data_IF_746468012587
#
_entry.id   IF_746468012587
#
_cell.length_a   1.000
_cell.length_b   1.000
_cell.length_c   1.000
_cell.angle_alpha   90.00
_cell.angle_beta   90.00
_cell.angle_gamma   90.00
#
_symmetry.space_group_name_H-M   'P 1'
#
loop_
_entity.id
_entity.type
_entity.pdbx_description
1 polymer ?
#
# COMPACT_ATOMS: atom_id res chain seq x y z
N UNK A 1 0.98 3.56 -1.72
CA UNK A 1 1.78 2.47 -2.91
C UNK A 1 3.11 2.12 -2.61
N UNK A 2 4.14 3.06 -1.82
CA UNK A 2 5.83 2.25 -2.31
C UNK A 2 5.42 1.65 -1.07
N UNK A 3 5.01 1.37 -0.12
CA UNK A 3 4.81 0.48 1.12
C UNK A 3 4.19 -0.48 0.70
N UNK A 4 3.39 -1.03 0.04
CA UNK A 4 2.58 -1.97 -0.50
C UNK A 4 3.43 -2.57 -1.48
N UNK A 5 4.32 -2.16 -2.20
CA UNK A 5 4.93 -2.53 -3.53
C UNK A 5 6.47 -3.15 -2.31
N UNK A 6 6.85 -2.70 -1.22
CA UNK A 6 7.81 -3.01 -0.94
C UNK A 6 7.23 -4.45 0.03
N UNK A 7 5.91 -5.02 0.25
CA UNK A 7 5.86 -5.82 0.81
C UNK A 7 5.24 -6.79 -0.17
N UNK A 8 4.40 -6.84 -1.12
CA UNK A 8 4.12 -7.59 -1.88
C UNK A 8 4.72 -7.46 -3.25
N UNK A 9 4.96 -8.51 -4.21
CA UNK A 9 5.80 -8.44 -5.52
C UNK A 9 5.01 -7.98 -6.40
N UNK A 10 3.85 -7.75 -6.52
CA UNK A 10 2.70 -7.39 -7.64
C UNK A 10 1.39 -6.79 -6.67
N UNK A 11 1.73 -5.40 -6.41
CA UNK A 11 0.20 -5.47 -5.73
C UNK A 11 -0.80 -4.87 -7.12
N UNK A 12 -1.94 -5.44 -6.68
CA UNK A 12 -3.03 -4.58 -7.87
C UNK A 12 -4.34 -3.88 -7.42
N UNK A 13 -4.91 -3.27 -7.96
CA UNK A 13 -5.70 -2.07 -7.54
C UNK A 13 -6.89 -2.28 -6.63
N UNK A 14 -6.90 -3.67 -7.11
CA UNK A 14 -8.17 -4.00 -5.71
C UNK A 14 -7.56 -4.39 -4.37
N UNK A 15 -6.42 -4.98 -3.91
CA UNK A 15 -5.19 -5.09 -3.01
C UNK A 15 -4.53 -3.36 -2.56
N UNK A 16 -4.79 -2.12 -3.37
CA UNK A 16 -4.55 -1.39 -3.34
C UNK A 16 -6.08 -0.59 -2.51
N UNK A 17 -6.85 -0.75 -3.16
CA UNK A 17 -8.06 -0.39 -2.52
C UNK A 17 -8.68 -1.08 -1.24
N UNK A 18 -8.51 -1.96 -0.61
CA UNK A 18 -8.76 -2.48 0.46
C UNK A 18 -7.31 -1.63 1.81
N UNK A 19 -6.60 -1.51 1.15
CA UNK A 19 -5.46 -0.89 1.90
C UNK A 19 -5.67 0.60 2.46
N UNK A 20 -6.34 1.50 1.08
CA UNK A 20 -6.91 2.69 1.21
C UNK A 20 -8.08 2.83 2.01
N UNK A 21 -8.96 1.84 2.01
CA UNK A 21 -10.32 1.72 2.56
C UNK A 21 -9.79 1.31 4.66
N UNK A 22 -8.78 0.23 4.29
CA UNK A 22 -8.29 -0.21 5.98
C UNK A 22 -7.50 0.72 6.49
N UNK A 23 -7.36 1.98 6.34
CA UNK A 23 -6.30 2.84 6.11
C UNK A 23 -4.81 2.15 6.53
N UNK A 24 -4.17 3.07 7.09
CA UNK A 24 -2.36 2.79 6.94
C UNK A 24 -1.71 1.36 8.09
N UNK A 25 -2.58 1.67 8.94
CA UNK A 25 -2.20 0.45 10.07
C UNK A 25 -1.64 -0.52 9.73
N UNK A 26 -2.42 -1.65 8.67
CA UNK A 26 -2.30 -2.56 8.85
C UNK A 26 -0.79 -3.20 7.97
N UNK A 27 -0.48 -1.83 6.95
CA UNK A 27 0.82 -1.86 6.11
C UNK A 27 1.74 -1.15 6.73
N UNK A 28 1.32 -0.58 7.53
CA UNK A 28 3.07 0.10 8.63
C UNK A 28 2.89 -1.19 9.49
N UNK A 29 2.69 -2.08 10.00
CA UNK A 29 2.55 -3.12 11.07
C UNK A 29 3.38 -4.31 10.29
N UNK A 30 2.62 -4.76 8.89
CA UNK A 30 3.37 -5.18 7.96
C UNK A 30 5.01 -5.26 7.45
N UNK A 31 5.12 -4.09 7.40
CA UNK A 31 6.27 -3.21 7.22
C UNK A 31 7.30 -3.62 8.35
N UNK A 32 6.87 -2.83 9.29
CA UNK A 32 7.62 -3.06 10.57
C UNK A 32 8.09 -4.74 10.89
N UNK A 33 7.21 -5.24 10.83
CA UNK A 33 7.15 -6.90 11.19
C UNK A 33 8.22 -7.75 10.01
N UNK A 34 8.32 -7.09 9.00
CA UNK A 34 9.32 -7.50 8.23
C UNK A 34 10.67 -7.01 7.92
N UNK A 35 10.29 -5.79 8.39
CA UNK A 35 11.87 -4.77 8.84
C UNK A 35 12.38 -5.53 10.32
N UNK A 36 12.06 -5.91 11.45
CA UNK A 36 12.33 -6.25 12.41
C UNK A 36 12.43 -7.91 12.41
N UNK A 37 12.00 -8.77 11.65
CA UNK A 37 12.42 -10.04 10.85
C UNK A 37 13.54 -10.24 10.68
N UNK A 38 13.88 -9.09 9.82
CA UNK A 38 15.00 -8.84 8.82
C UNK A 38 16.85 -8.84 9.45
N UNK A 39 15.93 -7.37 10.53
CA UNK A 39 16.97 -6.97 11.03
C UNK A 39 17.60 -7.16 12.91
N UNK A 40 16.41 -7.77 13.64
CA UNK A 40 16.78 -8.45 14.88
C UNK A 40 16.42 -10.24 14.88
N UNK A 41 15.83 -10.70 13.94
CA UNK A 41 15.58 -11.84 13.93
C UNK A 41 14.44 -12.53 14.60
N UNK A 42 13.61 -13.30 14.19
CA UNK A 42 12.55 -14.00 14.43
C UNK A 42 12.05 -13.86 15.99
N UNK A 43 12.85 -14.03 16.83
CA UNK A 43 12.48 -13.41 18.31
C UNK A 43 12.50 -11.96 18.65
N UNK A 44 12.52 -11.28 17.40
CA UNK A 44 12.38 -9.65 18.04
C UNK A 44 11.47 -9.43 19.16
N UNK A 45 10.06 -9.92 19.35
CA UNK A 45 8.76 -10.24 20.19
C UNK A 45 9.71 -10.04 21.43
N UNK A 46 10.40 -11.02 21.91
CA UNK A 46 10.90 -11.34 22.94
C UNK A 46 11.94 -10.50 23.49
N UNK A 47 12.43 -9.51 22.98
CA UNK A 47 13.11 -7.87 22.83
C UNK A 47 12.46 -7.77 24.18
N UNK A 48 13.71 -7.54 25.70
CA UNK A 48 13.20 -7.04 26.59
C UNK A 48 12.43 -5.77 26.89
N UNK A 49 13.04 -4.91 25.93
CA UNK A 49 12.43 -3.27 25.03
C UNK A 49 11.12 -3.24 24.79
N UNK A 50 10.99 -4.49 23.63
CA UNK A 50 9.97 -4.68 23.05
C UNK A 50 8.78 -5.26 24.10
N UNK A 51 9.05 -5.97 24.92
CA UNK A 51 8.26 -6.24 25.70
C UNK A 51 7.90 -5.08 26.78
N UNK A 52 8.45 -4.21 27.08
CA UNK A 52 8.27 -3.30 27.79
C UNK A 52 7.55 -2.08 27.12
N UNK A 53 7.50 -1.75 25.65
CA UNK A 53 6.70 -1.06 25.01
C UNK A 53 5.30 -1.54 24.89
N UNK A 54 5.46 -3.05 24.43
CA UNK A 54 3.92 -3.17 24.73
C UNK A 54 2.92 -3.68 25.49
N UNK A 55 3.81 -3.96 27.01
CA UNK A 55 2.89 -3.41 28.58
C UNK A 55 2.71 -2.23 28.67
N UNK A 56 4.02 -0.97 28.19
CA UNK A 56 3.48 0.50 28.04
C UNK A 56 1.84 0.25 27.34
N UNK A 57 2.06 0.10 25.78
CA UNK A 57 0.66 0.37 25.07
C UNK A 57 -0.86 -0.40 25.41
N UNK A 58 -0.35 -1.68 25.99
CA UNK A 58 -1.91 -2.02 26.57
C UNK A 58 -2.12 -1.26 27.58
N UNK A 59 -1.65 -0.86 28.72
CA UNK A 59 -1.68 0.16 29.88
C UNK A 59 -2.42 1.59 29.36
N UNK A 60 -2.53 1.43 28.11
CA UNK A 60 -2.57 3.28 27.37
C UNK A 60 -1.44 4.60 27.78
N UNK A 61 -0.01 3.85 28.06
CA UNK A 61 1.06 5.16 28.54
C UNK A 61 1.42 5.63 26.91
N UNK A 62 0.74 4.81 26.09
CA UNK A 62 1.66 5.49 24.95
C UNK A 62 0.20 5.69 23.97
N UNK A 63 0.22 7.10 23.46
CA UNK A 63 -0.43 7.70 23.08
C UNK A 63 -0.96 7.27 21.38
N UNK A 64 -1.97 6.63 21.15
CA UNK A 64 -2.73 6.29 19.91
C UNK A 64 -3.36 7.19 19.01
N UNK A 65 -3.01 7.16 17.99
CA UNK A 65 -3.79 8.21 16.98
C UNK A 65 -4.62 8.25 16.42
N UNK A 66 -5.28 6.75 16.57
CA UNK A 66 -6.16 6.11 16.51
C UNK A 66 -6.63 5.10 16.93
N UNK A 67 -8.08 5.16 17.04
CA UNK A 67 -8.54 3.75 17.52
C UNK A 67 -8.42 2.17 16.89
N UNK A 68 -8.29 2.74 16.08
CA UNK A 68 -7.79 1.22 14.88
C UNK A 68 -6.94 0.81 15.70
N UNK A 69 -5.79 1.46 15.39
CA UNK A 69 -4.01 1.31 15.87
C UNK A 69 -3.94 0.16 17.42
N UNK A 70 -3.63 -0.83 17.03
CA UNK A 70 -3.55 -1.88 18.04
C UNK A 70 -2.82 -1.59 18.65
N UNK A 71 -2.32 -1.88 20.02
CA UNK A 71 -1.03 -2.12 21.09
C UNK A 71 0.37 -2.44 20.73
N UNK A 72 0.41 -3.41 19.69
CA UNK A 72 1.27 -4.01 18.61
C UNK A 72 1.86 -3.12 18.10
N UNK A 73 0.80 -2.58 17.34
CA UNK A 73 1.66 -1.34 16.03
C UNK A 73 2.14 -0.34 16.68
N UNK A 74 1.70 0.24 18.50
CA UNK A 74 2.14 1.65 18.72
C UNK A 74 3.52 1.07 19.51
N UNK A 75 3.82 0.09 20.13
CA UNK A 75 4.61 -1.25 20.73
C UNK A 75 5.99 -0.95 19.21
N UNK A 76 5.86 -1.38 18.06
CA UNK A 76 6.15 -1.63 17.40
C UNK A 76 6.66 -0.10 16.75
N UNK A 77 5.82 0.54 16.35
CA UNK A 77 6.13 2.41 16.41
C UNK A 77 6.96 3.17 17.27
N UNK A 78 7.11 2.76 18.31
CA UNK A 78 8.09 3.11 19.33
C UNK A 78 8.91 2.56 19.44
N UNK A 79 9.46 1.39 19.34
CA UNK A 79 10.62 0.89 19.14
C UNK A 79 11.71 1.00 17.94
N UNK A 80 10.77 1.13 16.55
CA UNK A 80 11.56 2.20 15.63
C UNK A 80 11.88 3.26 15.83
N UNK A 81 11.34 4.04 16.36
CA UNK A 81 11.87 5.69 16.58
C UNK A 81 12.93 5.99 17.79
N UNK A 82 12.91 5.05 18.93
CA UNK A 82 13.41 4.84 19.67
C UNK A 82 14.78 4.01 19.71
N UNK A 83 15.02 3.20 19.03
CA UNK A 83 15.92 2.19 19.08
C UNK A 83 16.79 1.90 17.70
N UNK A 84 16.31 2.40 16.71
CA UNK A 84 16.90 2.15 15.27
C UNK A 84 17.44 3.75 14.71
N UNK A 85 18.53 3.04 14.51
CA UNK A 85 19.50 5.54 14.09
C UNK A 85 18.60 5.58 13.17
N UNK A 86 18.33 7.31 13.35
CA UNK A 86 18.22 7.81 11.74
C UNK A 86 19.01 7.17 10.38
N UNK A 87 19.69 7.17 11.03
CA UNK A 87 20.73 7.41 9.64
C UNK A 87 20.11 5.39 9.01
N UNK A 88 20.29 4.70 9.95
CA UNK A 88 19.64 3.04 9.55
C UNK A 88 18.31 3.30 9.06
N UNK A 89 18.09 4.25 9.59
CA UNK A 89 15.75 4.23 9.11
C UNK A 89 15.49 3.88 7.39
N UNK A 90 14.34 3.34 7.17
CA UNK A 90 13.39 3.12 5.76
C UNK A 90 12.75 4.18 5.70
N UNK A 91 12.78 5.02 4.88
CA UNK A 91 12.33 6.34 4.27
C UNK A 91 10.92 5.91 3.46
N UNK A 92 10.74 4.61 3.58
CA UNK A 92 8.99 4.31 3.16
C UNK A 92 8.42 4.05 4.38
N UNK A 93 9.10 3.58 5.52
CA UNK A 93 8.30 2.83 6.92
C UNK A 93 8.36 5.12 7.91
N UNK A 94 9.35 5.62 7.54
CA UNK A 94 9.26 6.94 8.16
C UNK A 94 8.34 7.68 7.51
N UNK A 95 8.08 7.35 6.11
CA UNK A 95 6.37 7.90 5.49
C UNK A 95 5.50 7.45 5.68
N UNK A 96 5.54 5.98 5.98
CA UNK A 96 4.32 5.54 6.67
C UNK A 96 3.67 5.92 7.80
N UNK A 97 4.95 5.67 8.77
CA UNK A 97 4.79 6.07 10.40
C UNK A 97 4.14 7.87 9.75
N UNK A 98 4.62 8.40 9.61
CA UNK A 98 3.96 10.30 9.10
C UNK A 98 2.65 10.35 8.79
N UNK A 99 2.59 9.35 7.99
CA UNK A 99 0.67 9.12 7.79
C UNK A 99 -0.14 8.81 8.56
N UNK A 100 0.17 7.73 9.32
CA UNK A 100 -0.15 7.11 10.80
C UNK A 100 -0.17 8.08 11.97
N UNK A 101 0.51 9.01 12.03
CA UNK A 101 0.35 10.55 13.02
C UNK A 101 -0.45 11.63 12.78
N UNK A 102 -0.54 11.17 10.87
CA UNK A 102 -1.75 12.57 10.69
C UNK A 102 -2.98 12.57 11.26
N UNK A 103 -3.79 13.25 11.29
CA UNK A 103 -4.85 13.41 11.36
C UNK A 103 -5.71 12.60 10.53
N UNK A 104 -6.37 11.45 10.69
CA UNK A 104 -7.26 10.55 10.15
C UNK A 104 -8.36 11.32 9.54
N UNK A 105 -9.12 12.39 9.93
CA UNK A 105 -10.26 13.43 9.29
C UNK A 105 -9.26 13.53 7.57
N UNK A 106 -8.28 14.10 7.82
CA UNK A 106 -7.32 14.62 6.77
C UNK A 106 -7.19 13.80 5.93
N UNK A 107 -6.75 12.40 6.07
CA UNK A 107 -6.59 11.41 5.19
C UNK A 107 -8.14 10.94 5.14
N UNK A 108 -8.91 10.73 5.39
CA UNK A 108 -10.09 10.36 5.01
C UNK A 108 -10.51 11.49 3.75
N UNK A 109 -10.67 12.86 3.93
CA UNK A 109 -10.85 13.88 3.19
C UNK A 109 -10.08 13.54 1.87
N UNK A 110 -9.05 13.17 2.20
CA UNK A 110 -8.01 13.27 0.70
C UNK A 110 -8.45 11.89 -0.05
N UNK A 111 -8.93 10.97 0.65
CA UNK A 111 -8.99 9.54 0.16
C UNK A 111 -10.23 9.51 -0.64
N UNK A 112 -11.83 10.34 0.02
CA UNK A 112 -13.11 10.60 -0.32
C UNK A 112 -13.35 10.73 -1.30
N UNK A 113 -12.58 11.18 -2.06
CA UNK A 113 -12.67 11.36 -3.78
C UNK A 113 -11.97 10.44 -4.71
N UNK A 114 -11.14 10.07 -4.09
CA UNK A 114 -10.65 8.44 -4.92
C UNK A 114 -10.88 7.12 -4.76
N UNK A 115 -11.58 7.12 -3.50
CA UNK A 115 -12.44 5.90 -3.58
C UNK A 115 -13.70 5.65 -4.09
N UNK A 116 -14.28 6.68 -4.55
CA UNK A 116 -15.40 6.28 -5.39
C UNK A 116 -14.74 5.85 -6.83
N UNK A 117 -13.89 6.54 -7.44
CA UNK A 117 -13.00 5.94 -8.58
C UNK A 117 -12.40 4.55 -8.65
N UNK A 118 -11.68 4.39 -7.07
CA UNK A 118 -10.87 3.11 -7.37
C UNK A 118 -12.06 1.93 -6.90
N UNK A 119 -13.19 2.23 -6.70
CA UNK A 119 -14.38 1.30 -6.54
C UNK A 119 -15.35 0.86 -8.06
N UNK A 120 -15.08 2.08 -9.17
CA UNK A 120 -15.64 2.27 -10.11
C UNK A 120 -14.15 1.15 -10.87
N UNK A 121 -13.00 1.29 -10.73
CA UNK A 121 -11.81 0.84 -11.56
C UNK A 121 -11.90 -0.87 -10.99
N UNK A 122 -11.97 -1.25 -9.84
CA UNK A 122 -12.61 -2.36 -9.10
C UNK A 122 -13.56 -3.37 -9.40
N UNK A 123 -14.33 -2.72 -10.15
CA UNK A 123 -15.99 -3.53 -9.72
C UNK A 123 -16.10 -3.82 -11.12
N UNK A 124 -16.73 -5.07 -11.40
CA UNK A 124 -17.15 -5.94 -12.69
C UNK A 124 -16.55 -6.46 -13.49
N UNK A 125 -17.05 -6.52 -14.74
CA UNK A 125 -15.67 -6.88 -15.56
C UNK A 125 -14.44 -5.89 -15.96
N UNK A 126 -14.83 -4.77 -15.91
CA UNK A 126 -13.60 -3.67 -16.07
C UNK A 126 -12.15 -3.81 -14.62
N UNK A 127 -12.91 -4.03 -13.50
CA UNK A 127 -11.88 -4.33 -12.22
C UNK A 127 -11.12 -6.12 -12.58
N UNK A 128 -11.92 -7.03 -13.17
CA UNK A 128 -11.34 -7.64 -13.79
C UNK A 128 -10.47 -7.65 -14.60
N UNK A 129 -10.86 -6.89 -15.89
CA UNK A 129 -9.27 -7.02 -16.81
C UNK A 129 -8.16 -6.03 -16.37
N UNK A 130 -8.56 -4.81 -15.08
CA UNK A 130 -7.75 -4.18 -14.67
C UNK A 130 -6.65 -4.98 -13.55
N UNK A 131 -7.09 -5.95 -13.48
CA UNK A 131 -6.64 -6.30 -11.79
C UNK A 131 -6.38 -7.90 -12.25
N UNK A 132 -5.50 -8.79 -13.31
CA UNK A 132 -5.00 -10.12 -12.99
C UNK A 132 -4.42 -10.39 -12.11
N UNK A 133 -4.69 -11.49 -11.68
CA UNK A 133 -3.45 -12.45 -10.98
C UNK A 133 -2.99 -12.68 -11.46
N UNK A 134 -1.65 -12.72 -11.62
CA UNK A 134 -0.71 -13.55 -12.12
C UNK A 134 0.11 -15.06 -11.30
N UNK A 135 -0.53 -15.17 -10.34
CA UNK A 135 -0.49 -16.29 -9.43
C UNK A 135 -1.72 -17.18 -9.02
N UNK A 136 -2.64 -17.13 -9.94
CA UNK A 136 -3.71 -17.75 -10.40
C UNK A 136 -3.15 -18.43 -11.09
N UNK A 137 -3.21 -19.84 -11.91
CA UNK A 137 -3.26 -20.63 -12.34
C UNK A 137 -4.12 -20.64 -13.29
N UNK A 138 -5.62 -20.52 -13.06
CA UNK A 138 -6.98 -20.16 -13.94
C UNK A 138 -7.41 -19.03 -14.35
N UNK A 139 -6.16 -17.86 -13.95
CA UNK A 139 -5.99 -16.71 -14.50
C UNK A 139 -5.48 -16.91 -15.52
N UNK A 140 -5.94 -16.67 -16.76
CA UNK A 140 -5.15 -16.60 -18.17
C UNK A 140 -5.38 -15.43 -19.39
N UNK A 141 -5.74 -14.33 -18.65
CA UNK A 141 -6.21 -12.93 -19.47
C UNK A 141 -4.54 -12.71 -19.46
N UNK A 142 -4.53 -11.75 -20.55
CA UNK A 142 -2.89 -11.15 -20.88
C UNK A 142 -2.89 -10.08 -19.97
N UNK A 143 -1.38 -10.19 -19.76
CA UNK A 143 -1.09 -9.26 -18.74
C UNK A 143 -0.41 -7.47 -19.94
N UNK A 144 -1.19 -6.75 -20.29
CA UNK A 144 -0.57 -5.64 -20.57
C UNK A 144 0.75 -5.11 -19.97
N UNK A 145 2.00 -5.22 -20.79
CA UNK A 145 3.15 -4.53 -20.31
C UNK A 145 3.77 -3.71 -21.31
N UNK A 146 3.51 -2.45 -21.08
CA UNK A 146 4.43 -1.41 -21.95
C UNK A 146 5.92 -1.99 -22.49
N UNK A 147 6.36 -2.31 -21.56
CA UNK A 147 8.10 -2.64 -22.02
C UNK A 147 7.98 -3.44 -23.32
N UNK A 148 7.13 -4.90 -22.95
CA UNK A 148 7.06 -6.00 -23.96
C UNK A 148 6.36 -4.76 -25.37
N UNK A 149 5.41 -4.32 -25.27
CA UNK A 149 5.03 -3.69 -26.79
C UNK A 149 6.00 -3.35 -27.04
N UNK A 150 6.61 -2.18 -26.56
CA UNK A 150 7.80 -1.36 -26.71
C UNK A 150 8.83 -2.16 -28.16
N UNK A 151 9.57 -3.10 -27.16
CA UNK A 151 10.41 -3.79 -27.79
C UNK A 151 10.07 -4.58 -28.98
N UNK A 152 8.65 -4.94 -28.64
CA UNK A 152 8.26 -5.45 -29.92
C UNK A 152 7.72 -4.96 -31.37
N UNK A 153 8.14 -3.30 -30.70
CA UNK A 153 7.87 -2.49 -31.96
C UNK A 153 6.35 -2.52 -32.37
N UNK A 154 5.56 -2.75 -31.56
CA UNK A 154 3.94 -2.42 -32.01
C UNK A 154 3.21 -1.31 -31.58
N UNK A 155 2.07 -1.03 -31.69
CA UNK A 155 1.44 0.08 -31.63
C UNK A 155 0.02 -0.61 -30.31
N UNK A 156 0.25 0.18 -29.09
CA UNK A 156 -1.14 0.56 -28.56
C UNK A 156 -2.17 1.33 -28.93
N UNK A 157 -3.31 0.87 -29.12
CA UNK A 157 -4.75 1.88 -29.66
C UNK A 157 -5.86 1.18 -27.98
N UNK A 158 -5.73 2.55 -27.04
CA UNK A 158 -6.42 2.16 -26.09
C UNK A 158 -8.17 3.06 -26.44
N UNK A 159 -9.08 2.07 -26.82
CA UNK A 159 -10.55 2.87 -26.82
C UNK A 159 -11.48 3.53 -25.42
N UNK A 160 -10.82 4.30 -25.06
CA UNK A 160 -11.25 4.52 -23.52
C UNK A 160 -12.64 5.35 -24.19
N UNK A 161 -12.89 5.65 -24.91
CA UNK A 161 -14.49 6.69 -25.85
C UNK A 161 -15.47 5.33 -25.45
N UNK A 162 -15.29 4.44 -25.78
CA UNK A 162 -16.63 3.58 -25.42
C UNK A 162 -16.74 2.96 -23.72
N UNK A 163 -16.09 3.79 -22.72
CA UNK A 163 -16.37 3.70 -21.37
C UNK A 163 -17.61 4.57 -21.44
N UNK A 164 -18.67 4.10 -20.04
CA UNK A 164 -20.14 4.80 -20.13
C UNK A 164 -19.47 5.93 -19.51
N UNK A 165 -18.24 5.67 -18.60
CA UNK A 165 -17.93 7.10 -17.73
C UNK A 165 -16.59 7.71 -17.98
N UNK A 166 -16.50 9.21 -18.33
CA UNK A 166 -15.96 9.74 -18.52
C UNK A 166 -14.80 9.60 -17.35
N UNK A 167 -14.79 9.97 -16.16
CA UNK A 167 -14.26 9.90 -15.34
C UNK A 167 -13.55 8.47 -15.23
N UNK A 168 -14.22 7.56 -15.42
CA UNK A 168 -12.96 6.17 -15.57
C UNK A 168 -12.42 6.11 -16.64
N UNK A 169 -12.61 6.48 -17.72
CA UNK A 169 -11.93 6.68 -18.95
C UNK A 169 -10.50 7.68 -18.68
N UNK A 170 -10.64 9.05 -18.19
CA UNK A 170 -9.95 9.65 -18.26
C UNK A 170 -8.95 8.96 -16.99
N UNK A 171 -9.17 8.50 -15.71
CA UNK A 171 -8.53 7.36 -15.01
C UNK A 171 -7.68 6.45 -15.58
N UNK A 172 -8.33 5.70 -16.64
CA UNK A 172 -7.39 4.73 -17.08
C UNK A 172 -6.20 5.34 -18.17
N UNK A 173 -6.80 6.01 -18.35
CA UNK A 173 -5.48 6.90 -19.53
C UNK A 173 -4.67 7.64 -18.75
N UNK A 174 -5.08 8.10 -17.61
CA UNK A 174 -4.22 8.37 -16.68
C UNK A 174 -2.72 7.74 -16.39
N UNK A 175 -3.31 6.50 -15.99
CA UNK A 175 -2.50 5.75 -15.18
C UNK A 175 -1.78 5.18 -16.19
N UNK A 176 -2.48 4.43 -17.44
CA UNK A 176 -1.53 3.87 -18.15
C UNK A 176 -0.34 4.89 -18.91
N UNK A 177 -0.52 6.43 -19.01
CA UNK A 177 0.57 7.52 -19.39
C UNK A 177 1.76 7.44 -18.15
N UNK A 178 1.40 7.35 -16.97
CA UNK A 178 2.05 7.33 -15.31
C UNK A 178 2.69 6.06 -15.44
N UNK A 179 2.59 5.08 -15.99
CA UNK A 179 3.41 3.89 -16.56
C UNK A 179 4.16 3.95 -17.11
N UNK A 180 3.94 4.70 -18.11
CA UNK A 180 4.62 4.65 -19.24
C UNK A 180 6.12 5.29 -18.89
N UNK A 181 5.43 7.08 -18.31
CA UNK A 181 6.21 7.55 -17.93
C UNK A 181 7.51 7.21 -16.68
N UNK A 182 6.77 6.24 -16.13
CA UNK A 182 7.43 6.02 -15.11
C UNK A 182 8.84 4.89 -15.44
N UNK A 183 8.76 4.69 -17.07
CA UNK A 183 9.88 4.11 -17.43
C UNK A 183 10.63 4.61 -18.53
N UNK A 184 10.41 5.65 -18.61
CA UNK A 184 11.45 6.35 -19.10
C UNK A 184 12.19 7.39 -18.68
#
# INVERSE_FOLDING_TARGET
VQGLVSLEDRPNLIKLTKYIEGGIEPVLEASLQRLFDASLGPAWRDLQEMRALMQAAVRGQIKRPSEVATPQLMACVSYYEQHIPQNQRDKVIDSQIRVFRHNREHYQKITANLLPILSMLTSGDLGRSLSPDPFDADDRRPIMNFEKIERAGHVLYMCLDSLPDPSVASAIGALALADQAARA
#
